data_IF_553044038926
#
_entry.id   IF_553044038926
#
_cell.length_a   1.000
_cell.length_b   1.000
_cell.length_c   1.000
_cell.angle_alpha   90.00
_cell.angle_beta   90.00
_cell.angle_gamma   90.00
#
_symmetry.space_group_name_H-M   'P 1'
#
loop_
_entity.id
_entity.type
_entity.pdbx_description
1 polymer ?
#
# COMPACT_ATOMS: atom_id res chain seq x y z
N UNK A 1 -1.96 24.02 9.56
CA UNK A 1 -0.76 24.84 10.71
C UNK A 1 0.56 24.01 10.50
N UNK A 2 0.85 22.95 10.69
CA UNK A 2 2.52 22.62 10.90
C UNK A 2 3.12 23.00 9.39
N UNK A 3 3.05 22.72 8.21
CA UNK A 3 3.87 23.11 6.97
C UNK A 3 4.25 24.52 7.61
N UNK A 4 3.22 25.74 7.65
CA UNK A 4 3.19 27.27 7.17
C UNK A 4 4.47 27.31 8.23
N UNK A 5 4.11 26.40 9.62
CA UNK A 5 5.21 27.35 10.45
C UNK A 5 6.76 26.40 10.24
N UNK A 6 6.61 25.41 9.70
CA UNK A 6 7.87 24.94 9.70
C UNK A 6 8.87 25.36 8.04
N UNK A 7 8.00 26.06 7.19
CA UNK A 7 8.17 26.71 6.48
C UNK A 7 9.09 28.30 6.64
N UNK A 8 8.06 28.40 7.54
CA UNK A 8 8.41 30.04 8.61
C UNK A 8 9.85 29.91 9.29
N UNK A 9 10.13 28.76 9.75
CA UNK A 9 11.18 28.85 10.76
C UNK A 9 12.31 28.12 9.92
N UNK A 10 12.30 27.64 8.97
CA UNK A 10 13.34 27.42 7.98
C UNK A 10 13.56 29.09 7.57
N UNK A 11 12.58 29.42 6.96
CA UNK A 11 12.95 30.44 6.66
C UNK A 11 13.69 31.82 7.76
N UNK A 12 13.92 31.32 8.21
CA UNK A 12 14.85 32.13 9.38
C UNK A 12 15.80 31.87 10.09
N UNK A 13 16.14 30.55 9.65
CA UNK A 13 17.46 29.86 9.44
C UNK A 13 18.17 30.33 8.56
N UNK A 14 19.56 30.62 8.90
CA UNK A 14 20.95 30.84 8.46
C UNK A 14 20.89 29.27 7.49
N UNK A 15 21.89 29.40 6.62
CA UNK A 15 22.43 28.24 5.69
C UNK A 15 23.06 27.32 6.35
N UNK A 16 23.49 27.84 7.53
CA UNK A 16 24.63 27.16 8.25
C UNK A 16 23.67 26.38 9.64
N UNK A 17 22.85 27.12 10.47
CA UNK A 17 22.18 26.31 10.79
C UNK A 17 21.23 25.49 10.68
N UNK A 18 20.56 25.26 9.19
CA UNK A 18 19.91 24.36 8.42
C UNK A 18 20.62 23.50 8.33
N UNK A 19 22.48 23.40 8.14
CA UNK A 19 22.84 22.52 7.78
C UNK A 19 23.33 21.84 9.05
N UNK A 20 23.66 22.30 9.86
CA UNK A 20 23.25 21.74 11.69
C UNK A 20 22.38 21.02 12.16
N UNK A 21 21.01 21.60 12.04
CA UNK A 21 19.79 20.89 12.28
C UNK A 21 19.84 19.54 11.14
N UNK A 22 20.35 19.96 9.95
CA UNK A 22 20.03 18.62 9.21
C UNK A 22 20.68 17.71 9.65
N UNK A 23 22.63 17.79 10.34
CA UNK A 23 23.31 16.75 10.58
C UNK A 23 22.78 15.92 12.08
N UNK A 24 22.11 16.85 12.62
CA UNK A 24 21.50 16.05 13.94
C UNK A 24 20.07 14.98 14.07
N UNK A 25 19.07 15.38 12.87
CA UNK A 25 17.72 15.28 12.50
C UNK A 25 17.32 14.88 11.43
N UNK A 26 17.31 13.31 10.99
CA UNK A 26 16.48 12.78 9.96
C UNK A 26 15.13 12.87 10.01
N UNK A 27 14.48 13.42 10.89
CA UNK A 27 13.44 13.56 11.42
C UNK A 27 12.67 14.40 11.01
N UNK A 28 13.51 15.76 10.75
CA UNK A 28 12.91 16.81 10.00
C UNK A 28 12.32 16.78 8.11
N UNK A 29 12.93 15.56 7.55
CA UNK A 29 13.07 15.16 6.35
C UNK A 29 11.38 15.04 6.31
N UNK A 30 10.40 14.45 7.61
CA UNK A 30 9.23 14.43 6.96
C UNK A 30 8.24 15.86 7.36
N UNK A 31 8.72 16.51 8.37
CA UNK A 31 7.61 17.62 8.93
C UNK A 31 7.89 18.59 8.04
N UNK A 32 9.05 18.98 7.44
CA UNK A 32 9.36 20.35 6.75
C UNK A 32 9.26 19.98 5.04
N UNK A 33 7.99 20.32 4.53
CA UNK A 33 7.72 19.80 2.90
C UNK A 33 8.19 20.54 1.96
N UNK A 34 8.40 21.88 2.37
CA UNK A 34 9.53 22.66 1.53
C UNK A 34 10.92 22.29 1.18
N UNK A 35 11.54 21.51 2.57
CA UNK A 35 13.06 20.94 2.71
C UNK A 35 12.85 19.64 1.81
N UNK A 36 11.80 18.90 1.61
CA UNK A 36 11.59 17.95 0.98
C UNK A 36 11.77 17.53 -1.01
N UNK A 37 11.53 18.77 -1.20
CA UNK A 37 11.50 18.79 -3.11
C UNK A 37 11.80 20.14 -3.26
N UNK A 38 12.51 20.98 -2.48
CA UNK A 38 12.94 22.26 -2.99
C UNK A 38 14.62 22.00 -4.03
N UNK A 39 14.15 22.45 -4.78
CA UNK A 39 14.99 22.21 -6.00
C UNK A 39 16.40 23.60 -6.31
N UNK A 40 15.78 25.28 -5.52
CA UNK A 40 16.57 26.01 -5.75
C UNK A 40 17.79 26.00 -5.55
N UNK A 41 18.83 26.34 -6.19
CA UNK A 41 20.19 26.17 -6.26
C UNK A 41 21.04 26.89 -5.28
N UNK A 42 20.60 27.72 -4.61
CA UNK A 42 21.00 28.44 -3.27
C UNK A 42 20.61 27.53 -2.02
N UNK A 43 19.53 26.72 -1.78
CA UNK A 43 19.01 26.16 -0.74
C UNK A 43 19.46 24.62 -0.36
N UNK A 44 19.51 23.43 -1.59
CA UNK A 44 19.47 22.28 -1.77
C UNK A 44 20.30 22.34 -2.65
N UNK A 45 21.43 21.58 -2.37
CA UNK A 45 22.38 21.10 -3.62
C UNK A 45 21.40 19.82 -4.41
N UNK A 46 21.47 20.06 -5.47
CA UNK A 46 20.83 18.78 -6.30
C UNK A 46 20.99 17.48 -6.05
N UNK A 47 22.52 17.31 -5.58
CA UNK A 47 23.23 15.78 -4.88
C UNK A 47 23.03 15.76 -3.86
N UNK A 48 22.02 16.41 -2.66
CA UNK A 48 21.80 15.69 -1.13
C UNK A 48 21.40 15.01 -0.93
N UNK A 49 21.54 13.54 -0.24
CA UNK A 49 20.73 13.10 0.27
C UNK A 49 19.57 13.01 1.64
N UNK A 50 19.52 14.52 1.50
CA UNK A 50 18.01 15.32 1.62
C UNK A 50 17.34 15.95 1.04
N UNK A 51 17.56 15.36 -0.33
CA UNK A 51 16.65 16.12 -1.19
C UNK A 51 16.00 14.31 -1.45
N UNK A 52 14.66 14.31 -1.12
CA UNK A 52 13.81 13.27 -1.51
C UNK A 52 13.63 12.52 -3.04
N UNK A 53 14.02 13.64 -4.28
CA UNK A 53 14.45 13.23 -5.44
C UNK A 53 15.95 13.18 -5.92
N UNK A 54 16.66 13.21 -4.98
CA UNK A 54 18.26 13.52 -5.42
C UNK A 54 18.21 11.69 -5.80
N UNK A 55 19.59 11.56 -6.60
CA UNK A 55 19.90 10.49 -7.18
C UNK A 55 20.95 9.75 -5.61
N UNK A 56 21.12 10.70 -4.61
CA UNK A 56 21.93 10.42 -3.46
C UNK A 56 21.06 10.04 -2.45
N UNK A 57 20.27 10.87 -2.25
CA UNK A 57 18.37 10.03 -1.44
C UNK A 57 18.22 8.42 -1.92
N UNK A 58 17.75 8.66 -2.69
CA UNK A 58 17.36 7.23 -3.58
C UNK A 58 18.66 6.26 -2.89
N UNK A 59 19.64 6.71 -3.46
CA UNK A 59 19.99 5.36 -3.34
C UNK A 59 21.17 4.91 -1.86
N UNK A 60 20.94 5.66 -0.94
CA UNK A 60 21.19 5.53 0.65
C UNK A 60 20.07 4.48 1.05
N UNK A 61 18.39 5.76 0.63
CA UNK A 61 17.44 4.96 1.07
C UNK A 61 17.12 3.59 0.68
N UNK A 62 17.56 3.36 -1.00
CA UNK A 62 17.60 1.90 -1.48
C UNK A 62 18.37 0.53 -0.54
N UNK A 63 19.65 1.46 -0.33
CA UNK A 63 20.68 0.62 -0.03
C UNK A 63 20.17 0.33 1.62
N UNK A 64 19.12 1.24 1.93
CA UNK A 64 19.31 0.92 3.81
C UNK A 64 18.29 0.08 3.70
N UNK A 65 16.77 0.11 2.81
CA UNK A 65 16.22 -1.19 2.69
C UNK A 65 16.41 -2.76 2.56
N UNK A 66 17.47 -2.32 1.61
CA UNK A 66 17.83 -3.68 1.67
C UNK A 66 18.55 -4.01 2.10
N UNK A 67 19.21 -3.58 2.69
CA UNK A 67 20.21 -3.64 4.53
C UNK A 67 18.93 -4.28 5.14
N UNK A 68 18.44 -3.48 5.71
CA UNK A 68 17.49 -4.22 6.85
C UNK A 68 16.80 -5.04 6.89
N UNK A 69 16.22 -5.28 5.32
CA UNK A 69 15.60 -6.46 4.63
C UNK A 69 16.32 -8.06 4.71
N UNK A 70 17.80 -7.88 4.62
CA UNK A 70 19.15 -8.71 4.89
C UNK A 70 19.30 -8.85 6.13
N UNK A 71 19.12 -8.30 7.06
CA UNK A 71 19.27 -8.23 8.24
C UNK A 71 18.28 -9.02 9.31
N UNK A 72 16.64 -9.01 8.92
CA UNK A 72 15.53 -9.28 9.86
C UNK A 72 15.36 -10.89 8.88
N UNK A 73 15.65 -11.13 7.78
CA UNK A 73 15.04 -12.26 7.16
C UNK A 73 15.15 -13.47 7.78
N UNK A 74 17.11 -13.42 7.93
CA UNK A 74 17.81 -14.45 8.58
C UNK A 74 17.04 -14.58 10.18
N UNK A 75 16.18 -14.13 10.70
CA UNK A 75 16.22 -13.99 11.85
C UNK A 75 14.77 -14.41 12.11
N UNK A 76 13.49 -13.40 11.15
CA UNK A 76 12.54 -14.42 10.68
C UNK A 76 12.52 -16.01 10.37
N UNK A 77 13.23 -16.40 9.60
CA UNK A 77 13.46 -17.54 8.86
C UNK A 77 13.59 -18.54 9.96
N UNK A 78 14.51 -18.38 10.60
CA UNK A 78 14.59 -19.05 12.23
C UNK A 78 13.60 -19.50 13.09
N UNK A 79 12.43 -18.58 12.58
CA UNK A 79 10.98 -18.78 13.16
C UNK A 79 9.71 -19.63 12.48
N UNK A 80 10.04 -19.59 11.26
CA UNK A 80 9.87 -20.56 10.30
C UNK A 80 9.88 -21.85 9.97
N UNK A 81 9.19 -22.40 9.17
CA UNK A 81 9.38 -23.57 8.79
C UNK A 81 10.56 -23.55 7.51
N UNK A 82 11.36 -24.47 7.29
CA UNK A 82 12.24 -24.76 6.25
C UNK A 82 11.58 -24.62 4.79
N UNK A 83 11.81 -23.34 4.20
CA UNK A 83 11.61 -23.37 2.58
C UNK A 83 11.93 -24.61 1.70
N UNK A 84 10.78 -24.63 1.20
CA UNK A 84 10.78 -25.79 0.21
C UNK A 84 10.70 -24.93 -0.82
N UNK A 85 12.00 -24.94 -2.10
CA UNK A 85 11.70 -24.45 -3.54
C UNK A 85 10.99 -24.97 -4.30
N UNK A 86 10.82 -26.46 -4.77
CA UNK A 86 9.52 -26.77 -5.89
C UNK A 86 8.35 -26.35 -5.28
N UNK A 87 7.60 -26.00 -4.12
CA UNK A 87 6.19 -25.87 -4.15
C UNK A 87 6.45 -24.80 -3.58
N UNK A 88 7.60 -23.62 -3.32
CA UNK A 88 7.91 -21.67 -3.53
C UNK A 88 7.62 -21.72 -4.74
N UNK A 89 7.72 -22.74 -5.95
CA UNK A 89 8.01 -22.11 -7.42
C UNK A 89 6.42 -22.76 -7.97
N UNK A 90 5.97 -23.71 -7.74
CA UNK A 90 4.06 -23.77 -7.91
C UNK A 90 3.24 -22.97 -7.13
N UNK A 91 3.56 -22.15 -5.85
CA UNK A 91 2.87 -21.11 -4.76
C UNK A 91 2.97 -19.74 -6.06
N UNK A 92 4.20 -19.97 -6.38
CA UNK A 92 4.26 -18.53 -7.51
C UNK A 92 3.63 -18.61 -9.04
N UNK A 93 3.90 -19.76 -9.33
CA UNK A 93 3.04 -20.18 -10.74
C UNK A 93 1.38 -19.70 -10.29
N UNK A 94 0.67 -20.32 -9.53
CA UNK A 94 -0.27 -20.03 -9.01
C UNK A 94 -0.90 -18.76 -8.93
N UNK A 95 0.08 -17.85 -8.20
CA UNK A 95 0.28 -16.28 -8.02
C UNK A 95 -0.03 -15.81 -9.46
N UNK A 96 0.57 -16.08 -10.22
CA UNK A 96 0.53 -15.73 -11.58
C UNK A 96 -0.71 -15.97 -12.63
N UNK A 97 -0.85 -17.00 -12.38
CA UNK A 97 -2.60 -17.46 -12.99
C UNK A 97 -4.11 -17.20 -12.11
N UNK A 98 -3.52 -16.38 -10.99
CA UNK A 98 -4.42 -15.72 -9.68
C UNK A 98 -5.53 -14.57 -10.67
N UNK A 99 -3.91 -13.81 -11.43
CA UNK A 99 -4.51 -12.46 -12.04
C UNK A 99 -5.08 -12.21 -13.13
N UNK A 100 -5.20 -13.85 -13.75
CA UNK A 100 -5.60 -14.11 -15.02
C UNK A 100 -7.09 -15.01 -14.84
N UNK A 101 -7.04 -15.55 -13.95
CA UNK A 101 -7.97 -16.69 -13.75
C UNK A 101 -9.46 -16.33 -13.09
N UNK A 102 -9.03 -15.25 -12.20
CA UNK A 102 -9.52 -14.58 -10.86
C UNK A 102 -9.59 -16.34 -9.65
N UNK A 103 -8.53 -17.15 -9.67
CA UNK A 103 -8.42 -18.15 -8.76
C UNK A 103 -7.53 -17.80 -7.34
N UNK A 104 -8.04 -17.77 -6.36
CA UNK A 104 -7.29 -17.33 -5.32
C UNK A 104 -6.12 -18.52 -4.84
N UNK A 105 -5.06 -18.49 -5.01
CA UNK A 105 -3.58 -19.26 -4.63
C UNK A 105 -3.88 -19.32 -3.24
N UNK A 106 -3.84 -20.74 -2.97
CA UNK A 106 -3.59 -21.44 -1.37
C UNK A 106 -2.08 -21.04 -0.81
N UNK A 107 -1.90 -20.59 0.10
CA UNK A 107 -1.04 -20.56 0.88
C UNK A 107 -0.75 -21.38 2.25
N UNK A 108 -1.33 -22.38 1.70
CA UNK A 108 -1.77 -23.80 3.43
C UNK A 108 -0.10 -24.66 3.37
N UNK A 109 0.25 -24.30 2.66
CA UNK A 109 1.82 -25.07 2.44
C UNK A 109 2.75 -24.08 3.11
N UNK A 110 3.15 -24.63 4.15
CA UNK A 110 3.73 -23.45 5.33
C UNK A 110 5.27 -23.52 4.61
N UNK A 111 6.01 -24.43 3.94
CA UNK A 111 7.29 -24.54 3.51
C UNK A 111 7.38 -23.76 2.01
N UNK A 112 6.07 -24.03 1.40
CA UNK A 112 5.70 -23.07 0.04
C UNK A 112 5.98 -20.99 0.61
N UNK A 113 5.39 -20.84 1.47
CA UNK A 113 5.02 -19.41 2.50
C UNK A 113 6.18 -19.01 2.91
N UNK A 114 7.13 -20.38 3.74
CA UNK A 114 8.33 -19.33 4.29
C UNK A 114 9.08 -19.10 2.85
N UNK A 115 9.14 -19.83 1.56
CA UNK A 115 10.04 -19.98 0.37
C UNK A 115 9.59 -18.52 -0.14
N UNK A 116 8.16 -18.19 -0.53
CA UNK A 116 7.83 -16.95 -0.55
C UNK A 116 7.99 -15.62 0.54
N UNK A 117 8.40 -15.78 1.40
CA UNK A 117 8.93 -14.69 2.80
C UNK A 117 9.98 -14.36 1.78
N UNK A 118 11.15 -15.29 1.84
CA UNK A 118 12.22 -15.72 1.60
C UNK A 118 12.47 -14.55 0.03
N UNK A 119 11.97 -14.93 -0.70
CA UNK A 119 12.25 -14.58 -2.37
C UNK A 119 11.47 -13.20 -2.52
N UNK A 120 10.40 -12.43 -1.62
CA UNK A 120 9.69 -11.59 -1.91
C UNK A 120 9.94 -10.25 -0.39
N UNK A 121 10.74 -10.57 0.79
CA UNK A 121 11.53 -9.85 1.82
C UNK A 121 11.41 -8.22 1.25
N UNK A 122 11.88 -8.02 -0.37
CA UNK A 122 12.44 -6.93 -0.93
C UNK A 122 10.74 -5.31 -0.71
N UNK A 123 9.52 -6.76 -0.73
CA UNK A 123 8.58 -6.12 -0.61
C UNK A 123 8.37 -4.95 0.48
N UNK A 124 8.97 -5.30 1.45
CA UNK A 124 8.95 -4.37 2.37
C UNK A 124 9.48 -2.88 2.04
N UNK A 125 10.01 -2.72 1.03
CA UNK A 125 10.03 -1.21 0.45
C UNK A 125 8.66 -0.56 0.26
N UNK A 126 7.93 -1.40 -0.29
CA UNK A 126 6.82 -0.60 -1.57
C UNK A 126 6.14 0.57 -0.52
N UNK A 127 5.23 0.35 0.38
CA UNK A 127 4.63 1.45 1.39
C UNK A 127 5.49 2.53 1.44
N UNK A 128 6.41 2.33 2.04
CA UNK A 128 8.05 3.39 2.20
C UNK A 128 8.09 3.88 1.41
N UNK A 129 8.46 3.16 0.07
CA UNK A 129 8.92 4.50 -1.64
C UNK A 129 7.37 4.73 -2.03
N UNK A 130 5.97 4.74 -2.11
CA UNK A 130 5.28 5.21 -1.87
C UNK A 130 4.57 6.36 -1.09
N UNK A 131 4.98 6.33 0.56
CA UNK A 131 5.15 7.50 1.41
C UNK A 131 6.10 8.40 0.70
N UNK A 132 7.67 8.25 0.24
CA UNK A 132 8.19 9.31 -0.17
C UNK A 132 8.28 10.03 -1.29
N UNK A 133 6.85 9.57 -1.97
CA UNK A 133 6.35 11.00 -3.20
C UNK A 133 6.20 11.80 -2.38
N UNK A 134 6.11 13.21 -3.65
CA UNK A 134 5.60 14.56 -3.32
C UNK A 134 3.99 14.54 -2.47
N UNK A 135 3.18 13.96 -3.65
CA UNK A 135 1.78 13.89 -3.00
C UNK A 135 1.20 13.40 -1.88
N UNK A 136 2.46 12.65 -1.22
CA UNK A 136 2.16 12.19 0.06
C UNK A 136 2.69 12.56 1.03
N UNK A 137 3.56 14.01 1.02
CA UNK A 137 4.27 14.77 1.88
C UNK A 137 3.56 15.13 3.08
N UNK A 138 2.06 15.11 3.04
CA UNK A 138 1.45 15.98 4.34
C UNK A 138 0.99 14.44 5.10
N UNK A 139 0.84 13.68 4.14
CA UNK A 139 0.30 12.56 5.07
C UNK A 139 2.13 11.33 5.81
N UNK A 140 2.68 12.03 5.22
CA UNK A 140 4.09 11.41 6.27
C UNK A 140 4.47 11.91 6.98
N UNK A 141 4.07 13.65 7.20
CA UNK A 141 4.13 14.45 7.89
C UNK A 141 3.38 13.91 9.05
N UNK A 142 2.19 13.94 8.85
CA UNK A 142 1.19 13.36 9.93
C UNK A 142 1.35 12.12 10.14
N UNK A 143 2.15 11.08 9.53
CA UNK A 143 2.58 9.67 10.06
C UNK A 143 3.86 9.67 11.12
N UNK A 144 4.24 10.91 10.68
CA UNK A 144 5.77 10.64 11.64
C UNK A 144 5.85 12.14 12.20
N UNK A 145 5.05 12.93 12.93
CA UNK A 145 5.51 14.10 13.75
C UNK A 145 5.83 13.38 14.76
N UNK A 146 6.65 15.00 15.89
CA UNK A 146 6.93 14.64 16.74
C UNK A 146 6.11 14.57 18.04
N UNK A 147 6.15 13.95 18.86
CA UNK A 147 5.74 14.17 20.14
C UNK A 147 3.88 13.20 20.24
N UNK A 148 3.87 12.63 18.93
CA UNK A 148 2.70 12.14 18.71
C UNK A 148 1.77 11.60 19.86
N UNK A 149 0.61 11.94 20.49
CA UNK A 149 0.40 11.09 21.77
C UNK A 149 -0.68 10.07 21.78
N UNK A 150 -0.58 9.66 20.29
CA UNK A 150 -1.54 8.44 19.77
C UNK A 150 -0.63 7.56 19.16
N UNK A 151 -0.88 5.72 19.41
CA UNK A 151 -0.67 4.82 18.43
C UNK A 151 -1.26 5.19 16.95
N UNK A 152 -0.76 4.54 16.44
CA UNK A 152 -1.32 4.48 14.46
C UNK A 152 -1.73 2.82 14.81
N UNK A 153 -3.27 3.30 14.88
CA UNK A 153 -3.79 1.69 14.28
C UNK A 153 -3.58 1.46 12.81
N UNK A 154 -3.18 0.80 12.04
CA UNK A 154 -3.10 0.04 10.76
C UNK A 154 -3.62 -1.13 10.26
N UNK A 155 -4.29 -1.14 9.17
CA UNK A 155 -5.21 -2.18 9.44
C UNK A 155 -4.29 -2.61 8.02
N UNK A 156 -3.45 -3.90 7.65
CA UNK A 156 -3.54 -4.36 6.59
C UNK A 156 -4.17 -5.53 5.65
N UNK A 157 -5.65 -5.38 4.66
CA UNK A 157 -6.05 -6.38 4.09
C UNK A 157 -5.50 -6.75 2.88
N UNK A 158 -5.18 -8.41 3.47
CA UNK A 158 -4.63 -9.15 2.39
C UNK A 158 -2.99 -8.85 2.41
N UNK A 159 -2.50 -8.68 4.01
CA UNK A 159 -1.52 -8.81 3.94
C UNK A 159 -0.43 -9.42 4.18
N UNK A 160 -0.76 -10.67 4.14
CA UNK A 160 0.16 -11.51 4.01
C UNK A 160 1.29 -11.63 5.10
N UNK A 161 2.67 -11.82 5.07
CA UNK A 161 3.55 -11.58 6.07
C UNK A 161 3.59 -10.44 6.47
N UNK A 162 3.20 -9.29 5.85
CA UNK A 162 3.30 -8.39 6.73
C UNK A 162 4.09 -7.61 6.63
N UNK A 163 4.38 -7.09 5.08
CA UNK A 163 6.01 -6.18 4.82
C UNK A 163 5.30 -4.99 4.73
N UNK A 164 4.63 -4.33 4.73
CA UNK A 164 4.06 -2.97 4.74
C UNK A 164 4.12 -2.89 6.58
N UNK A 165 3.96 -3.40 7.29
CA UNK A 165 4.06 -3.21 8.51
C UNK A 165 5.81 -2.80 8.99
N UNK A 166 6.70 -4.18 8.36
CA UNK A 166 8.02 -4.14 8.52
C UNK A 166 8.54 -2.46 7.87
N UNK A 167 8.04 -2.55 6.71
CA UNK A 167 8.40 -1.18 5.83
C UNK A 167 8.33 -0.32 6.77
N UNK A 168 7.42 0.15 7.22
CA UNK A 168 6.86 1.11 7.86
C UNK A 168 7.96 1.15 9.50
N UNK A 169 8.23 0.47 9.87
CA UNK A 169 9.27 -0.13 11.35
C UNK A 169 10.57 0.59 10.75
N UNK A 170 10.67 -0.01 9.56
CA UNK A 170 12.01 0.29 8.89
C UNK A 170 12.35 2.03 8.07
N UNK A 171 11.76 2.47 7.70
CA UNK A 171 11.44 3.74 7.72
C UNK A 171 11.11 4.69 9.12
N UNK A 172 10.71 4.36 10.27
CA UNK A 172 10.81 5.01 11.25
C UNK A 172 12.24 4.87 11.92
N UNK A 173 13.06 3.84 12.03
CA UNK A 173 14.27 3.61 12.10
C UNK A 173 15.15 4.47 11.32
N UNK A 174 15.13 4.59 9.99
CA UNK A 174 15.52 5.11 8.75
C UNK A 174 15.75 6.80 9.92
N UNK A 175 14.71 7.33 10.05
CA UNK A 175 14.15 8.82 9.47
C UNK A 175 14.05 8.78 11.73
N UNK A 176 14.82 7.97 12.28
CA UNK A 176 14.91 8.59 14.34
C UNK A 176 13.57 8.81 14.31
N UNK A 177 12.11 8.42 14.11
CA UNK A 177 11.31 8.68 15.18
C UNK A 177 11.03 7.47 15.91
N UNK A 178 11.75 7.78 16.67
CA UNK A 178 11.48 6.15 17.95
C UNK A 178 10.64 6.12 18.48
N UNK A 179 9.95 7.55 18.74
CA UNK A 179 8.63 8.06 19.30
C UNK A 179 7.38 7.55 18.93
N UNK A 180 7.48 7.46 17.29
CA UNK A 180 6.22 6.93 16.61
C UNK A 180 5.83 5.95 17.28
N UNK A 181 4.60 5.24 17.32
CA UNK A 181 3.86 3.91 17.73
C UNK A 181 3.24 3.24 16.45
N UNK A 182 3.14 2.18 16.34
CA UNK A 182 2.61 1.20 14.89
C UNK A 182 1.45 0.21 15.96
N UNK A 183 0.22 0.43 15.87
CA UNK A 183 -0.56 -1.33 16.02
C UNK A 183 -0.97 -1.47 14.70
N UNK A 184 -0.43 -2.72 14.55
CA UNK A 184 -0.89 -3.16 12.86
C UNK A 184 -1.29 -4.39 12.76
N UNK A 185 -3.02 -4.67 12.67
CA UNK A 185 -3.66 -5.52 12.59
C UNK A 185 -3.36 -6.34 10.89
N UNK A 186 -3.14 -7.09 10.24
CA UNK A 186 -3.29 -7.81 9.47
C UNK A 186 -4.19 -8.51 9.09
N UNK A 187 -5.35 -8.32 8.50
CA UNK A 187 -6.59 -9.42 7.72
C UNK A 187 -6.52 -9.78 6.56
N UNK A 188 -6.25 -11.17 6.68
CA UNK A 188 -5.88 -12.42 5.86
C UNK A 188 -7.18 -13.17 5.45
N UNK A 189 -7.21 -13.59 4.45
CA UNK A 189 -8.39 -14.94 4.47
C UNK A 189 -7.44 -16.37 4.52
N UNK A 190 -5.96 -16.17 4.78
CA UNK A 190 -5.39 -17.32 4.51
C UNK A 190 -4.61 -17.55 5.88
N UNK A 191 -5.56 -18.15 6.66
CA UNK A 191 -4.89 -18.08 8.60
C UNK A 191 -3.27 -18.54 8.36
N UNK A 192 -2.61 -19.47 7.32
CA UNK A 192 -1.57 -19.72 7.26
C UNK A 192 -0.60 -18.68 7.55
N UNK A 193 -0.91 -17.68 7.28
CA UNK A 193 0.16 -16.45 7.48
C UNK A 193 0.12 -16.04 8.99
N UNK A 194 -0.99 -16.27 10.06
CA UNK A 194 -0.80 -16.18 11.43
C UNK A 194 0.69 -16.25 12.00
N UNK A 195 1.11 -17.54 11.38
CA UNK A 195 2.41 -17.84 12.00
C UNK A 195 3.52 -16.82 11.51
N UNK A 196 3.31 -16.43 10.24
CA UNK A 196 4.76 -15.50 9.41
C UNK A 196 4.45 -14.39 10.18
N UNK A 197 3.16 -13.65 10.69
CA UNK A 197 2.81 -12.63 11.64
C UNK A 197 3.47 -12.62 12.86
N UNK A 198 3.23 -13.87 13.76
CA UNK A 198 3.80 -14.09 15.10
C UNK A 198 5.64 -14.06 14.97
N UNK A 199 6.15 -14.78 13.81
CA UNK A 199 7.58 -14.67 13.85
C UNK A 199 7.99 -13.50 13.46
N UNK A 200 7.22 -12.67 12.90
CA UNK A 200 7.28 -11.10 12.62
C UNK A 200 7.30 -10.45 13.68
N UNK A 201 6.37 -10.36 14.80
CA UNK A 201 6.20 -9.63 15.92
C UNK A 201 7.75 -10.35 16.68
N UNK A 202 7.76 -11.38 17.08
CA UNK A 202 8.96 -11.92 17.82
C UNK A 202 10.07 -11.68 17.50
N UNK A 203 10.60 -11.24 15.98
CA UNK A 203 11.69 -10.78 15.25
C UNK A 203 11.72 -9.21 15.97
N UNK A 204 10.67 -8.42 15.85
CA UNK A 204 10.82 -7.06 15.93
C UNK A 204 11.14 -6.89 17.27
N UNK A 205 10.39 -7.30 18.46
CA UNK A 205 10.60 -7.83 20.18
C UNK A 205 11.90 -7.72 20.27
N UNK A 206 12.42 -9.27 19.50
CA UNK A 206 13.84 -9.41 20.00
C UNK A 206 14.83 -8.40 19.12
N UNK A 207 14.83 -7.31 18.39
CA UNK A 207 15.22 -6.15 17.89
C UNK A 207 15.18 -5.01 18.52
N UNK A 208 14.47 -5.07 19.99
CA UNK A 208 14.03 -3.95 20.64
C UNK A 208 12.72 -3.09 20.73
N UNK A 209 12.56 -3.29 19.23
CA UNK A 209 11.23 -2.42 18.54
C UNK A 209 9.79 -2.32 19.58
N UNK A 210 10.13 -2.03 20.63
CA UNK A 210 9.00 -2.07 21.38
C UNK A 210 8.11 -1.10 21.02
N UNK A 211 7.58 -0.28 20.06
CA UNK A 211 7.08 0.60 19.68
C UNK A 211 6.50 0.26 17.97
N UNK A 212 6.50 -0.88 17.95
CA UNK A 212 5.89 -1.59 17.11
C UNK A 212 5.51 -3.40 17.45
N UNK A 213 3.65 -3.41 17.48
CA UNK A 213 3.04 -4.67 17.50
C UNK A 213 2.34 -4.85 16.31
N UNK A 214 2.15 -6.45 15.63
CA UNK A 214 1.76 -6.64 14.55
C UNK A 214 1.00 -7.81 15.42
N UNK A 215 -0.14 -8.04 14.65
CA UNK A 215 -1.04 -8.99 14.86
C UNK A 215 -2.21 -9.77 13.78
N UNK A 216 -2.58 -10.68 13.83
CA UNK A 216 -3.38 -11.44 12.59
C UNK A 216 -4.74 -11.43 12.99
N UNK A 217 -5.64 -10.96 12.35
CA UNK A 217 -6.84 -11.34 12.35
C UNK A 217 -7.57 -12.15 10.83
N UNK A 218 -8.58 -13.20 11.17
CA UNK A 218 -9.11 -13.31 9.80
C UNK A 218 -10.20 -11.92 8.85
N UNK A 219 -10.11 -12.14 7.71
CA UNK A 219 -10.74 -10.96 6.86
C UNK A 219 -10.94 -11.57 5.38
N UNK A 220 -12.22 -11.82 5.09
CA UNK A 220 -12.38 -11.74 3.47
C UNK A 220 -13.55 -10.16 2.77
N UNK A 221 -11.97 -9.33 1.57
CA UNK A 221 -12.67 -8.53 1.48
C UNK A 221 -13.96 -8.03 0.41
N UNK A 222 -14.40 -9.41 0.35
CA UNK A 222 -15.50 -9.98 -0.61
C UNK A 222 -16.76 -10.08 0.00
N UNK A 223 -17.25 -10.28 1.24
CA UNK A 223 -17.94 -10.04 2.06
C UNK A 223 -17.96 -8.35 2.83
N UNK A 224 -19.24 -7.98 3.12
CA UNK A 224 -19.33 -7.02 3.85
C UNK A 224 -18.54 -6.91 5.31
N UNK A 225 -18.63 -5.92 5.47
CA UNK A 225 -17.80 -5.34 6.92
C UNK A 225 -18.52 -5.98 8.31
N UNK A 226 -19.90 -6.06 8.33
CA UNK A 226 -20.77 -6.62 8.89
C UNK A 226 -20.73 -8.17 9.03
N UNK A 227 -20.37 -8.80 8.04
CA UNK A 227 -19.86 -10.18 8.25
C UNK A 227 -19.29 -10.83 8.83
N UNK A 228 -20.09 -11.74 9.79
CA UNK A 228 -19.31 -12.44 10.67
C UNK A 228 -17.58 -12.54 10.29
N UNK A 229 -17.32 -13.06 9.20
CA UNK A 229 -16.08 -13.76 8.63
C UNK A 229 -15.24 -12.08 8.99
N UNK A 230 -15.69 -10.80 9.25
CA UNK A 230 -14.98 -9.41 9.45
C UNK A 230 -15.01 -8.63 10.74
N UNK A 231 -15.71 -9.68 11.75
CA UNK A 231 -16.28 -9.01 12.93
C UNK A 231 -14.99 -8.45 13.79
N UNK A 232 -13.91 -8.72 13.40
CA UNK A 232 -12.25 -7.88 14.10
C UNK A 232 -12.58 -6.31 13.24
N UNK A 233 -12.59 -6.40 12.11
CA UNK A 233 -12.54 -4.99 11.18
C UNK A 233 -13.50 -4.25 12.10
N UNK A 234 -15.11 -4.54 12.17
CA UNK A 234 -15.84 -3.85 12.39
C UNK A 234 -15.73 -3.23 13.74
N UNK A 235 -15.08 -3.99 14.85
CA UNK A 235 -14.89 -3.67 16.14
C UNK A 235 -13.17 -2.47 16.14
N UNK A 236 -12.42 -2.73 15.72
CA UNK A 236 -11.35 -1.89 15.27
C UNK A 236 -11.65 -0.93 14.37
N UNK A 237 -12.29 -0.87 13.42
CA UNK A 237 -12.70 0.06 12.66
C UNK A 237 -12.62 1.50 12.88
N UNK A 238 -13.39 2.12 13.94
CA UNK A 238 -13.35 3.22 14.46
C UNK A 238 -12.16 4.14 14.83
N UNK A 239 -11.13 3.24 15.86
CA UNK A 239 -9.73 3.47 15.98
C UNK A 239 -8.61 3.43 14.81
N UNK A 240 -8.63 2.68 14.01
CA UNK A 240 -8.23 2.51 12.02
C UNK A 240 -7.90 3.59 11.73
N UNK A 241 -6.39 4.21 11.90
CA UNK A 241 -5.89 5.71 11.35
C UNK A 241 -5.55 5.33 10.03
N UNK A 242 -4.62 3.89 9.14
CA UNK A 242 -4.27 3.90 7.96
C UNK A 242 -5.36 2.67 7.72
N UNK A 243 -5.82 2.19 6.75
CA UNK A 243 -5.92 1.29 5.63
C UNK A 243 -5.31 1.06 4.74
N UNK A 244 -4.76 -0.23 4.68
CA UNK A 244 -3.82 -0.43 3.90
C UNK A 244 -4.30 -1.80 2.85
N UNK A 245 -4.47 -1.68 1.38
CA UNK A 245 -4.71 -2.77 0.28
C UNK A 245 -3.65 -2.95 -0.42
N UNK A 246 -3.12 -3.93 -0.44
CA UNK A 246 -1.65 -4.12 -1.07
C UNK A 246 -1.67 -5.26 -1.95
N UNK A 247 -1.60 -5.71 -2.96
CA UNK A 247 -1.59 -6.47 -3.83
C UNK A 247 -2.95 -7.40 -3.83
N UNK A 248 -4.48 -7.22 -3.15
CA UNK A 248 -4.91 -7.77 -3.17
C UNK A 248 -6.34 -7.36 -3.58
N UNK A 249 -6.56 -6.21 -4.44
CA UNK A 249 -7.49 -5.78 -4.95
C UNK A 249 -7.73 -6.43 -6.51
N UNK A 250 -6.72 -6.40 -6.82
CA UNK A 250 -6.91 -6.67 -8.20
C UNK A 250 -6.85 -8.66 -8.28
N UNK A 251 -6.53 -9.45 -7.32
CA UNK A 251 -6.79 -10.59 -6.91
C UNK A 251 -8.37 -11.23 -6.83
N UNK A 252 -8.58 -10.30 -6.45
CA UNK A 252 -10.29 -10.36 -6.04
C UNK A 252 -11.17 -9.81 -6.59
N UNK A 253 -10.83 -8.87 -7.92
CA UNK A 253 -11.18 -8.20 -9.17
C UNK A 253 -12.60 -8.40 -9.41
N UNK A 254 -13.02 -9.95 -10.01
CA UNK A 254 -13.86 -10.54 -9.93
C UNK A 254 -15.38 -10.56 -9.21
N UNK A 255 -15.05 -10.57 -7.79
CA UNK A 255 -15.80 -10.73 -6.37
C UNK A 255 -16.16 -9.27 -5.90
N UNK A 256 -14.95 -8.66 -5.84
CA UNK A 256 -15.04 -7.30 -5.65
C UNK A 256 -16.16 -6.85 -6.89
N UNK A 257 -16.27 -6.55 -7.90
CA UNK A 257 -17.26 -6.06 -8.73
C UNK A 257 -19.02 -6.39 -8.57
N UNK A 258 -18.59 -8.26 -8.56
CA UNK A 258 -20.06 -8.51 -8.71
C UNK A 258 -20.68 -8.66 -7.70
N UNK A 259 -19.93 -8.54 -5.85
CA UNK A 259 -20.16 -7.89 -4.90
C UNK A 259 -20.80 -5.80 -4.82
N UNK A 260 -20.40 -5.81 -5.74
CA UNK A 260 -20.42 -4.00 -6.20
C UNK A 260 -19.76 -2.98 -5.01
N UNK A 261 -18.48 -3.90 -4.82
CA UNK A 261 -17.88 -3.38 -3.64
C UNK A 261 -17.94 -2.89 -2.55
N UNK A 262 -18.93 -4.22 -2.13
CA UNK A 262 -19.56 -3.96 -0.63
C UNK A 262 -19.08 -3.91 0.53
N UNK A 263 -17.55 -4.82 0.77
CA UNK A 263 -16.92 -4.07 1.62
C UNK A 263 -16.41 -3.09 2.11
N UNK A 264 -15.47 -2.38 0.68
CA UNK A 264 -15.51 -1.04 0.77
C UNK A 264 -16.45 -0.16 1.24
N UNK A 265 -17.52 -0.12 0.48
CA UNK A 265 -18.94 0.89 0.46
C UNK A 265 -19.21 1.16 2.20
N UNK A 266 -19.06 -0.17 2.89
CA UNK A 266 -19.27 -0.51 4.01
C UNK A 266 -18.39 -0.05 5.12
N UNK A 267 -17.24 -0.28 4.82
CA UNK A 267 -15.95 0.59 5.57
C UNK A 267 -15.87 2.10 4.93
N UNK A 268 -15.83 2.30 4.23
CA UNK A 268 -16.04 4.37 3.80
C UNK A 268 -16.95 4.85 4.67
N UNK A 269 -18.10 4.08 4.47
CA UNK A 269 -19.24 4.57 5.40
C UNK A 269 -18.86 4.78 6.65
N UNK A 270 -18.49 4.05 7.66
CA UNK A 270 -18.21 3.44 8.78
C UNK A 270 -16.71 4.09 9.39
N UNK A 271 -15.95 4.42 8.62
CA UNK A 271 -14.24 5.22 8.64
C UNK A 271 -14.02 6.32 9.68
N UNK A 272 -13.78 6.75 10.00
CA UNK A 272 -13.56 7.81 10.94
C UNK A 272 -12.95 8.89 10.06
N UNK A 273 -13.56 10.42 9.87
CA UNK A 273 -12.77 11.11 9.45
C UNK A 273 -11.63 11.31 9.87
N UNK A 274 -10.24 12.09 8.99
CA UNK A 274 -8.73 11.65 8.80
C UNK A 274 -8.41 10.16 8.81
N UNK A 275 -9.26 9.16 8.38
CA UNK A 275 -8.62 8.03 7.97
C UNK A 275 -8.23 7.96 6.56
N UNK A 276 -7.00 7.13 6.20
CA UNK A 276 -6.18 6.73 5.24
C UNK A 276 -6.87 5.58 4.27
N UNK A 277 -6.66 5.90 3.41
CA UNK A 277 -6.60 4.39 2.25
C UNK A 277 -5.62 3.89 1.43
N UNK A 278 -4.79 3.21 1.28
CA UNK A 278 -3.82 3.37 0.91
C UNK A 278 -3.81 1.99 -0.25
N UNK A 279 -4.17 2.24 -1.44
CA UNK A 279 -4.63 0.82 -2.53
C UNK A 279 -3.23 0.86 -3.67
N UNK A 280 -2.11 -0.56 -3.42
CA UNK A 280 -1.27 -0.53 -4.44
C UNK A 280 -1.87 -1.89 -5.37
N UNK A 281 -1.21 -1.90 -6.50
CA UNK A 281 -1.56 -3.04 -7.12
C UNK A 281 -1.01 -3.18 -8.45
N UNK A 282 -0.34 -4.02 -9.28
CA UNK A 282 -0.24 -4.54 -10.47
C UNK A 282 -0.29 -3.56 -11.54
N UNK A 283 -1.63 -3.29 -10.94
CA UNK A 283 -2.78 -2.38 -12.11
C UNK A 283 -3.67 -1.43 -11.79
N UNK A 284 -4.01 -0.18 -12.49
CA UNK A 284 -4.67 0.55 -11.95
C UNK A 284 -6.17 0.15 -12.57
N UNK A 285 -6.57 -0.37 -12.47
CA UNK A 285 -7.59 -0.82 -13.44
C UNK A 285 -9.15 -0.58 -12.47
N UNK A 286 -8.30 -0.88 -11.29
CA UNK A 286 -9.79 -0.86 -10.36
C UNK A 286 -9.96 0.49 -9.79
N UNK A 287 -8.94 1.39 -9.75
CA UNK A 287 -9.04 2.88 -9.11
C UNK A 287 -9.94 3.56 -9.42
N UNK A 288 -10.10 3.79 -10.51
CA UNK A 288 -11.95 4.77 -11.14
C UNK A 288 -13.12 3.99 -10.15
N UNK A 289 -13.10 2.87 -10.15
CA UNK A 289 -14.56 2.26 -9.21
C UNK A 289 -14.52 2.43 -7.85
N UNK A 290 -12.88 2.23 -7.36
CA UNK A 290 -13.06 2.06 -5.91
C UNK A 290 -12.81 3.69 -5.22
N UNK A 291 -12.58 4.65 -6.37
CA UNK A 291 -12.90 6.11 -6.10
C UNK A 291 -14.21 6.51 -6.05
N UNK A 292 -15.32 5.75 -6.88
CA UNK A 292 -16.44 5.91 -7.52
C UNK A 292 -17.21 6.00 -6.16
N UNK A 293 -16.91 4.50 -5.67
CA UNK A 293 -17.66 4.21 -4.37
C UNK A 293 -17.63 4.47 -3.23
N UNK A 294 -16.35 5.53 -2.91
CA UNK A 294 -15.87 6.32 -1.90
C UNK A 294 -16.60 7.36 -2.32
N UNK A 295 -16.49 8.21 -3.21
CA UNK A 295 -17.14 9.09 -3.64
C UNK A 295 -18.57 9.60 -3.52
N UNK A 296 -19.86 7.86 -3.88
CA UNK A 296 -20.79 8.05 -3.69
C UNK A 296 -21.22 8.20 -2.52
N UNK A 297 -20.03 7.43 -1.16
CA UNK A 297 -20.69 7.36 -0.33
C UNK A 297 -20.75 8.94 0.84
N UNK A 298 -19.29 9.81 0.03
CA UNK A 298 -19.30 10.54 0.90
C UNK A 298 -19.17 12.10 0.13
N UNK A 299 -20.04 12.38 -1.13
CA UNK A 299 -19.44 13.75 -2.09
C UNK A 299 -18.98 14.46 -2.12
N UNK A 300 -17.37 14.17 -2.62
CA UNK A 300 -16.62 15.71 -2.61
C UNK A 300 -15.84 15.83 -1.01
N UNK A 301 -15.68 14.20 -0.10
CA UNK A 301 -14.98 14.57 1.05
C UNK A 301 -14.02 13.32 0.93
N UNK A 302 -13.43 12.53 0.20
CA UNK A 302 -12.22 11.93 0.03
C UNK A 302 -11.30 12.69 -0.93
N UNK A 303 -10.15 12.92 -0.28
CA UNK A 303 -8.86 13.43 -1.01
C UNK A 303 -8.28 12.67 -1.64
N UNK A 304 -8.16 12.71 -3.00
CA UNK A 304 -7.70 11.35 -3.96
C UNK A 304 -6.36 11.82 -4.55
N UNK A 305 -5.43 10.93 -4.46
CA UNK A 305 -3.71 10.80 -5.12
C UNK A 305 -3.83 9.96 -5.51
N UNK A 306 -2.73 9.70 -6.97
CA UNK A 306 -2.66 8.78 -7.88
C UNK A 306 -1.63 8.84 -7.82
N UNK A 307 -0.62 8.57 -6.51
CA UNK A 307 1.04 8.87 -7.14
C UNK A 307 1.55 7.58 -7.67
N UNK A 308 2.81 7.74 -7.67
CA UNK A 308 3.61 6.69 -8.42
C UNK A 308 5.14 6.60 -8.02
N UNK A 309 5.43 5.03 -7.47
CA UNK A 309 6.39 4.83 -7.11
C UNK A 309 7.44 3.75 -7.61
N UNK A 310 8.69 3.80 -8.12
CA UNK A 310 9.30 2.54 -8.83
C UNK A 310 9.13 1.11 -8.14
N UNK A 311 8.62 1.14 -6.70
CA UNK A 311 8.49 -0.12 -6.31
C UNK A 311 6.58 -0.52 -6.55
N UNK A 312 5.99 0.39 -6.10
CA UNK A 312 4.59 0.07 -6.72
C UNK A 312 3.70 0.28 -7.77
N UNK A 313 3.84 -0.57 -8.73
CA UNK A 313 3.02 -0.47 -10.20
C UNK A 313 2.05 0.80 -10.14
N UNK A 314 1.03 0.84 -9.25
CA UNK A 314 0.14 1.56 -9.53
C UNK A 314 -0.34 1.70 -8.17
N UNK A 315 -0.78 3.05 -7.99
CA UNK A 315 -1.32 3.41 -6.36
C UNK A 315 -2.76 4.75 -6.32
N UNK A 316 -3.14 4.04 -5.46
CA UNK A 316 -5.09 5.24 -5.09
C UNK A 316 -4.97 5.19 -3.97
N UNK A 317 -4.86 6.71 -3.45
CA UNK A 317 -4.50 6.97 -2.14
C UNK A 317 -5.73 8.03 -1.95
N UNK A 318 -6.49 7.66 -0.74
CA UNK A 318 -7.35 8.20 -0.02
C UNK A 318 -7.46 8.74 0.99
N UNK A 319 -7.96 9.96 1.51
CA UNK A 319 -8.26 10.90 3.09
C UNK A 319 -9.67 10.96 3.30
N UNK A 320 -10.09 10.20 4.20
CA UNK A 320 -11.75 11.23 4.17
C UNK A 320 -11.68 12.35 5.23
N UNK A 321 -12.27 12.94 4.88
CA UNK A 321 -12.30 14.59 5.17
C UNK A 321 -13.17 14.63 6.45
N UNK A 322 -12.87 15.46 6.95
CA UNK A 322 -14.00 15.96 8.25
C UNK A 322 -15.12 16.55 7.75
N UNK A 323 -16.33 16.46 8.00
CA UNK A 323 -17.80 17.41 7.46
C UNK A 323 -17.31 18.94 7.61
N UNK A 324 -16.85 19.57 7.82
CA UNK A 324 -16.19 20.77 8.54
C UNK A 324 -15.04 21.25 7.44
N UNK A 325 -14.05 20.55 6.97
CA UNK A 325 -13.46 21.01 6.20
C UNK A 325 -13.84 21.28 5.05
N UNK A 326 -13.19 22.14 3.81
CA UNK A 326 -12.91 22.57 3.21
C UNK A 326 -13.31 20.79 2.03
N UNK A 327 -14.36 20.99 0.81
CA UNK A 327 -14.48 20.20 0.01
C UNK A 327 -12.90 19.91 -0.82
N UNK A 328 -12.79 18.32 -1.50
CA UNK A 328 -11.86 17.64 -1.64
C UNK A 328 -11.37 18.06 -3.04
N UNK A 329 -12.08 18.65 -3.65
CA UNK A 329 -12.37 19.56 -5.04
C UNK A 329 -10.71 20.93 -4.98
N UNK A 330 -10.85 21.15 -3.38
CA UNK A 330 -10.36 22.44 -3.12
C UNK A 330 -8.58 22.02 -2.55
N UNK A 331 -8.23 21.23 -2.36
CA UNK A 331 -6.74 20.47 -2.26
C UNK A 331 -6.01 20.01 -3.23
N UNK A 332 -4.60 20.35 -2.71
CA UNK A 332 -3.79 20.18 -3.62
C UNK A 332 -3.51 18.83 -4.81
N UNK A 333 -3.42 18.60 -5.93
CA UNK A 333 -2.91 17.01 -6.34
C UNK A 333 -4.44 16.98 -6.78
N UNK A 334 -5.52 17.48 -6.25
CA UNK A 334 -7.02 17.17 -6.68
C UNK A 334 -7.30 16.80 -8.49
N UNK A 335 -7.03 18.05 -9.02
CA UNK A 335 -7.38 18.14 -10.18
C UNK A 335 -6.23 17.04 -11.61
N UNK A 336 -5.25 17.11 -10.87
CA UNK A 336 -4.24 15.95 -11.36
C UNK A 336 -4.43 14.49 -11.04
N UNK A 337 -5.39 14.44 -10.07
CA UNK A 337 -5.22 12.88 -9.92
C UNK A 337 -6.94 12.52 -10.63
N UNK A 338 -7.68 13.63 -10.77
CA UNK A 338 -8.74 12.97 -11.25
C UNK A 338 -8.90 13.03 -12.97
N UNK A 339 -7.60 13.67 -13.76
CA UNK A 339 -7.20 13.26 -15.00
C UNK A 339 -7.04 12.33 -15.18
N UNK A 340 -6.01 11.49 -14.12
CA UNK A 340 -5.16 9.71 -14.32
C UNK A 340 -6.10 8.94 -14.42
N UNK A 341 -7.55 9.60 -12.95
CA UNK A 341 -8.75 8.89 -12.87
C UNK A 341 -9.31 8.35 -14.14
N UNK A 342 -9.41 9.45 -14.78
CA UNK A 342 -10.06 9.70 -16.24
C UNK A 342 -9.78 8.74 -17.44
N UNK A 343 -8.13 8.96 -17.61
CA UNK A 343 -7.20 8.04 -18.42
C UNK A 343 -7.22 6.48 -17.96
N UNK A 344 -7.25 6.23 -16.58
CA UNK A 344 -7.26 4.66 -15.81
C UNK A 344 -8.69 4.42 -16.47
N UNK A 345 -9.78 4.49 -16.54
CA UNK A 345 -11.30 4.30 -17.09
C UNK A 345 -10.81 4.38 -18.45
N UNK A 346 -10.71 4.85 -19.35
CA UNK A 346 -10.55 5.13 -20.76
C UNK A 346 -9.61 3.79 -21.08
N UNK A 347 -8.15 3.41 -20.44
CA UNK A 347 -7.48 2.15 -20.51
C UNK A 347 -8.49 0.90 -20.34
N UNK A 348 -9.33 0.95 -19.38
CA UNK A 348 -10.29 0.07 -18.43
C UNK A 348 -11.26 -0.23 -19.33
N UNK A 349 -11.68 0.61 -20.18
CA UNK A 349 -12.78 0.42 -20.94
C UNK A 349 -12.28 0.10 -22.50
N UNK A 350 -10.99 0.48 -22.43
CA UNK A 350 -10.44 -0.42 -23.84
C UNK A 350 -10.48 -2.02 -23.80
N UNK A 351 -9.79 -1.97 -22.58
CA UNK A 351 -9.24 -3.56 -22.71
C UNK A 351 -10.58 -4.44 -22.22
N UNK A 352 -11.65 -4.00 -21.48
CA UNK A 352 -12.80 -4.55 -21.89
C UNK A 352 -13.32 -5.18 -23.41
N UNK A 353 -13.11 -3.74 -24.20
CA UNK A 353 -13.38 -3.91 -24.98
C UNK A 353 -12.89 -4.74 -26.32
N UNK A 354 -11.51 -5.24 -26.26
CA UNK A 354 -9.98 -5.97 -26.63
C UNK A 354 -10.46 -7.46 -26.12
N UNK A 355 -10.95 -7.88 -24.52
CA UNK A 355 -11.43 -9.07 -24.16
C UNK A 355 -12.90 -9.62 -24.63
N UNK A 356 -13.84 -8.35 -24.94
CA UNK A 356 -14.90 -9.14 -25.75
C UNK A 356 -14.89 -8.94 -27.02
N UNK A 357 -14.38 -8.56 -27.86
CA UNK A 357 -13.73 -9.15 -29.46
C UNK A 357 -12.97 -10.56 -29.46
N UNK A 358 -11.82 -10.73 -28.54
CA UNK A 358 -11.05 -12.13 -28.75
C UNK A 358 -12.12 -13.23 -28.30
N UNK A 359 -13.15 -12.87 -27.33
CA UNK A 359 -14.05 -13.94 -27.02
C UNK A 359 -14.95 -14.35 -27.58
N UNK A 360 -15.09 -13.34 -28.82
CA UNK A 360 -16.12 -13.23 -29.88
C UNK A 360 -15.56 -14.23 -30.98
N UNK A 361 -14.07 -13.84 -31.04
CA UNK A 361 -13.23 -14.62 -32.17
C UNK A 361 -13.26 -16.14 -32.15
N UNK A 362 -12.93 -16.50 -30.72
CA UNK A 362 -12.66 -18.18 -29.70
C UNK A 362 -14.10 -18.46 -30.18
N UNK A 363 -15.20 -17.48 -29.70
CA UNK A 363 -16.65 -18.31 -30.31
C UNK A 363 -16.82 -18.76 -31.40
N UNK A 364 -16.32 -18.19 -32.45
CA UNK A 364 -16.46 -17.88 -33.69
C UNK A 364 -15.40 -19.38 -34.90
N UNK A 365 -14.34 -19.45 -34.30
CA UNK A 365 -13.31 -20.60 -34.33
C UNK A 365 -14.17 -22.48 -33.87
N UNK A 366 -14.64 -21.84 -32.72
CA UNK A 366 -15.16 -23.07 -32.87
C UNK A 366 -16.48 -23.60 -32.90
N UNK A 367 -17.34 -22.66 -33.42
CA UNK A 367 -18.29 -23.08 -34.57
C UNK A 367 -18.09 -23.43 -35.90
N UNK A 368 -16.96 -22.57 -36.30
CA UNK A 368 -16.63 -22.96 -37.74
C UNK A 368 -15.88 -24.52 -37.85
N UNK A 369 -15.67 -25.01 -36.74
CA UNK A 369 -14.69 -26.29 -36.31
C UNK A 369 -15.99 -27.50 -36.82
N UNK A 370 -16.96 -27.14 -36.06
CA UNK A 370 -18.40 -28.07 -36.15
C UNK A 370 -19.04 -28.24 -37.23
N UNK A 371 -19.60 -27.18 -38.63
CA UNK A 371 -19.83 -27.24 -39.40
C UNK A 371 -18.92 -28.24 -40.56
N UNK A 372 -17.31 -27.74 -40.63
CA UNK A 372 -16.71 -28.40 -41.62
C UNK A 372 -16.47 -30.08 -41.18
N UNK A 373 -16.85 -30.54 -40.20
CA UNK A 373 -16.72 -32.07 -39.61
C UNK A 373 -18.57 -32.68 -39.93
N UNK A 374 -19.34 -32.18 -39.95
CA UNK A 374 -20.66 -32.21 -40.67
C UNK A 374 -20.77 -32.11 -42.54
N UNK A 375 -19.40 -31.33 -43.21
CA UNK A 375 -19.38 -31.38 -44.32
C UNK A 375 -18.63 -32.82 -45.29
N UNK A 376 -17.90 -33.44 -44.23
CA UNK A 376 -17.21 -34.42 -44.58
C UNK A 376 -18.16 -35.82 -44.41
N UNK A 377 -19.48 -35.80 -43.65
CA UNK A 377 -19.99 -37.42 -43.64
C UNK A 377 -21.46 -37.00 -44.21
N UNK A 378 -21.62 -36.35 -45.19
CA UNK A 378 -22.35 -36.77 -46.66
C UNK A 378 -21.63 -36.51 -48.16
#
# INVERSE_FOLDING_TARGET
MDTECGTLIASFLSSRERRELRAVSRRWLFTCTWMQFNTDDGVQPRKSAWNLRSRAFRHDWNTFIRNECHSILPLLLKLLPAAAMPETMELKKGLCLSTNSGQRPSFENEHARSGYIQQKINRCGNLPNLLLTEELSEMRSELFRANQPKCWNVALYGGGPGYDALGLVFMREYFRAWDVSFHTTVYDNEPGWKYAIDAASQTLEHLGQRNASLSFQHCDITFDVHAKENSHVLESLKSTQLHVFSFVCVENFCLLRDSAYIFLRSLFAQCTAGSYFLFTDSTHRLWPAIFDVANAIAPDRFRVWTPFARSCHFALVLQKLPGYSAPASRYPFYRQAMLKLQEFRQHQQQHLKTMKQQNSEDQSEDDGGLDMMTAMLQ
#
